data_IF_929538166246
#
_entry.id   IF_929538166246
#
_cell.length_a   1.000
_cell.length_b   1.000
_cell.length_c   1.000
_cell.angle_alpha   90.00
_cell.angle_beta   90.00
_cell.angle_gamma   90.00
#
_symmetry.space_group_name_H-M   'P 1'
#
loop_
_entity.id
_entity.type
_entity.pdbx_description
1 polymer ?
#
# COMPACT_ATOMS: atom_id res chain seq x y z
N UNK A 1 -9.62 -23.98 10.48
CA UNK A 1 -9.38 -22.57 9.49
C UNK A 1 -8.42 -21.68 10.19
N UNK A 2 -7.45 -21.15 10.03
CA UNK A 2 -6.19 -20.30 10.54
C UNK A 2 -6.80 -19.15 10.23
N UNK A 3 -5.84 -18.46 11.38
CA UNK A 3 -6.19 -16.98 11.73
C UNK A 3 -5.41 -16.24 12.25
N UNK A 4 -5.00 -15.27 12.08
CA UNK A 4 -3.68 -13.97 12.69
C UNK A 4 -4.53 -13.40 13.10
N UNK A 5 -4.00 -12.50 14.20
CA UNK A 5 -4.56 -11.64 14.86
C UNK A 5 -6.26 -11.27 15.38
N UNK A 6 -7.01 -12.68 14.90
CA UNK A 6 -8.74 -12.81 14.94
C UNK A 6 -8.68 -12.99 13.42
N UNK A 7 -8.34 -12.40 12.50
CA UNK A 7 -8.87 -12.62 11.36
C UNK A 7 -8.37 -13.91 10.57
N UNK A 8 -9.55 -14.34 9.88
CA UNK A 8 -9.52 -15.48 8.71
C UNK A 8 -8.04 -15.23 7.69
N UNK A 9 -7.55 -16.16 7.64
CA UNK A 9 -5.96 -16.17 6.72
C UNK A 9 -7.01 -16.46 5.54
N UNK A 10 -6.58 -16.69 4.19
CA UNK A 10 -6.50 -16.99 3.06
C UNK A 10 -5.32 -17.06 2.22
N UNK A 11 -5.18 -18.38 1.45
CA UNK A 11 -3.77 -18.82 0.73
C UNK A 11 -3.52 -17.66 -0.50
N UNK A 12 -2.39 -17.42 -0.72
CA UNK A 12 -1.85 -16.39 -1.90
C UNK A 12 -2.50 -16.95 -2.97
N UNK A 13 -3.29 -16.24 -4.24
CA UNK A 13 -3.96 -16.82 -5.75
C UNK A 13 -2.05 -16.93 -6.04
N UNK A 14 -2.10 -18.02 -7.38
CA UNK A 14 -0.72 -17.96 -8.05
C UNK A 14 -0.03 -16.81 -8.63
N UNK A 15 -0.94 -15.96 -9.11
CA UNK A 15 -0.30 -15.02 -8.97
C UNK A 15 -0.10 -13.75 -8.40
N UNK A 16 -0.25 -13.61 -7.01
CA UNK A 16 0.48 -13.03 -6.01
C UNK A 16 0.89 -13.99 -5.96
N UNK A 17 1.67 -15.17 -5.77
CA UNK A 17 2.54 -15.99 -5.40
C UNK A 17 3.75 -15.83 -6.35
N UNK A 18 3.48 -15.75 -7.73
CA UNK A 18 4.62 -15.52 -8.68
C UNK A 18 4.88 -14.14 -8.34
N UNK A 19 4.11 -12.86 -8.18
CA UNK A 19 5.17 -11.41 -8.12
C UNK A 19 5.60 -11.22 -6.79
N UNK A 20 5.25 -11.93 -5.69
CA UNK A 20 5.61 -12.09 -4.08
C UNK A 20 7.21 -12.45 -4.14
N UNK A 21 7.37 -13.93 -4.77
CA UNK A 21 8.58 -14.57 -5.03
C UNK A 21 9.49 -13.77 -5.79
N UNK A 22 8.86 -13.54 -7.10
CA UNK A 22 9.63 -12.70 -8.21
C UNK A 22 10.54 -11.53 -7.81
N UNK A 23 10.12 -11.01 -6.38
CA UNK A 23 10.14 -9.73 -6.07
C UNK A 23 11.65 -10.23 -4.97
N UNK A 24 12.07 -11.49 -4.62
CA UNK A 24 12.92 -11.89 -3.61
C UNK A 24 14.15 -12.20 -4.74
N UNK A 25 14.19 -12.38 -6.13
CA UNK A 25 15.21 -12.26 -7.20
C UNK A 25 15.48 -11.14 -7.68
N UNK A 26 14.93 -10.25 -7.22
CA UNK A 26 15.16 -8.97 -7.89
C UNK A 26 16.34 -8.14 -6.75
N UNK A 27 17.12 -7.38 -7.16
CA UNK A 27 18.09 -6.41 -6.60
C UNK A 27 17.27 -5.41 -5.80
N UNK A 28 16.37 -5.03 -5.99
CA UNK A 28 15.42 -3.99 -5.19
C UNK A 28 14.62 -4.91 -4.76
N UNK A 29 14.07 -4.56 -3.48
CA UNK A 29 12.81 -5.13 -3.01
C UNK A 29 11.55 -4.43 -3.27
N UNK A 30 12.06 -2.92 -4.39
CA UNK A 30 10.73 -1.87 -4.73
C UNK A 30 10.57 -2.43 -5.71
N UNK A 31 11.13 -3.32 -6.41
CA UNK A 31 10.70 -3.46 -8.27
C UNK A 31 9.19 -3.74 -8.56
N UNK A 32 8.33 -3.75 -7.70
CA UNK A 32 7.37 -4.72 -7.78
C UNK A 32 6.29 -3.21 -7.37
N UNK A 33 7.09 -2.18 -7.04
CA UNK A 33 6.04 -0.75 -6.73
C UNK A 33 5.44 -0.38 -7.71
N UNK A 34 4.00 -0.06 -7.36
CA UNK A 34 3.49 0.63 -8.70
C UNK A 34 2.88 2.24 -8.18
N UNK A 35 3.72 3.18 -8.79
CA UNK A 35 3.48 4.77 -7.79
C UNK A 35 3.05 5.28 -9.24
N UNK A 36 1.67 5.99 -8.83
CA UNK A 36 0.73 7.12 -9.88
C UNK A 36 0.07 8.38 -8.73
N UNK A 37 0.31 9.08 -9.75
CA UNK A 37 -0.67 10.78 -9.27
C UNK A 37 -1.49 10.79 -10.02
N UNK A 38 -2.42 11.52 -9.29
CA UNK A 38 -3.66 11.89 -9.90
C UNK A 38 -3.95 13.66 -9.49
N UNK A 39 -3.79 14.61 -10.40
CA UNK A 39 -3.84 16.01 -10.50
C UNK A 39 -5.32 16.30 -10.48
N UNK A 40 -5.77 16.83 -9.84
CA UNK A 40 -6.97 17.87 -9.46
C UNK A 40 -7.01 19.25 -9.67
N UNK A 41 -7.77 19.66 -10.73
CA UNK A 41 -7.65 21.03 -11.09
C UNK A 41 -8.19 22.17 -10.52
N UNK A 42 -9.13 21.50 -9.32
CA UNK A 42 -10.09 22.70 -8.72
C UNK A 42 -9.92 22.22 -7.44
N UNK A 43 -10.51 23.57 -6.70
CA UNK A 43 -9.97 23.58 -4.71
C UNK A 43 -10.52 22.51 -4.46
N UNK A 44 -10.13 21.47 -3.53
CA UNK A 44 -10.36 20.86 -2.89
C UNK A 44 -9.95 21.08 -1.14
N UNK A 45 -10.86 20.80 -0.34
CA UNK A 45 -10.91 20.57 1.13
C UNK A 45 -10.02 19.02 1.41
N UNK A 46 -9.02 19.62 2.12
CA UNK A 46 -7.93 18.02 2.07
C UNK A 46 -8.55 16.97 3.37
N UNK A 47 -9.21 17.70 4.61
CA UNK A 47 -10.52 16.69 5.35
C UNK A 47 -10.95 16.07 4.07
N UNK A 48 -12.15 16.66 3.25
CA UNK A 48 -12.88 16.28 2.46
C UNK A 48 -12.56 14.69 1.90
N UNK A 49 -11.31 15.66 1.33
CA UNK A 49 -10.42 13.96 0.88
C UNK A 49 -9.59 13.50 1.22
N UNK A 50 -9.45 13.36 2.74
CA UNK A 50 -9.12 12.28 3.13
C UNK A 50 -9.88 11.15 3.95
N UNK A 51 -11.41 11.56 4.19
CA UNK A 51 -12.73 11.11 4.25
C UNK A 51 -12.64 10.76 3.09
N UNK A 52 -12.81 11.30 2.23
CA UNK A 52 -13.14 10.08 0.57
C UNK A 52 -12.17 8.98 0.58
N UNK A 53 -11.04 8.94 0.85
CA UNK A 53 -9.51 8.24 0.68
C UNK A 53 -9.90 6.95 1.93
N UNK A 54 -10.30 7.36 3.33
CA UNK A 54 -10.69 6.20 4.09
C UNK A 54 -11.93 5.80 3.53
N UNK A 55 -13.57 6.10 2.72
CA UNK A 55 -14.30 5.29 2.44
C UNK A 55 -14.00 4.66 1.33
N UNK A 56 -12.87 4.63 0.63
CA UNK A 56 -12.26 3.89 -0.59
C UNK A 56 -11.50 2.63 0.28
N UNK A 57 -10.78 3.07 0.85
CA UNK A 57 -10.31 1.65 2.27
C UNK A 57 -11.14 0.80 2.67
N UNK A 58 -12.28 1.36 3.13
CA UNK A 58 -13.49 0.50 3.60
C UNK A 58 -14.14 -0.26 2.84
N UNK A 59 -14.44 0.21 1.49
CA UNK A 59 -14.96 -0.44 0.36
C UNK A 59 -13.59 -1.50 -0.62
N UNK A 60 -12.88 -1.29 -0.52
CA UNK A 60 -12.01 -2.25 -1.08
C UNK A 60 -11.29 -2.58 -0.34
N UNK A 61 -11.64 -4.09 -0.16
CA UNK A 61 -10.77 -5.18 1.04
C UNK A 61 -9.57 -5.21 0.62
N UNK A 62 -8.90 -5.38 -1.16
CA UNK A 62 -7.66 -5.13 -1.44
C UNK A 62 -6.47 -4.43 -0.96
N UNK A 63 -7.09 -3.22 -0.62
CA UNK A 63 -6.41 -1.81 0.14
C UNK A 63 -6.19 -1.83 1.52
N UNK A 64 -6.75 -3.31 2.20
CA UNK A 64 -6.81 -3.14 3.52
C UNK A 64 -5.85 -4.46 3.72
N UNK A 65 -5.12 -5.64 2.35
CA UNK A 65 -4.99 -6.98 2.84
C UNK A 65 -3.36 -6.61 3.38
N UNK A 66 -3.37 -8.04 4.46
CA UNK A 66 -1.86 -7.52 4.87
C UNK A 66 -1.61 -9.35 4.68
N UNK A 67 -0.36 -9.32 4.64
CA UNK A 67 0.85 -10.64 4.29
C UNK A 67 0.99 -11.43 5.87
N UNK A 68 1.20 -12.64 5.77
CA UNK A 68 1.69 -13.19 7.14
C UNK A 68 2.18 -14.55 6.63
N UNK A 69 3.29 -14.61 6.90
CA UNK A 69 4.36 -15.51 6.93
C UNK A 69 4.06 -16.80 7.90
N UNK A 70 3.40 -18.36 7.24
CA UNK A 70 3.15 -19.40 8.63
C UNK A 70 4.47 -19.97 8.64
N UNK A 71 5.37 -20.33 9.59
CA UNK A 71 6.59 -20.91 10.13
C UNK A 71 6.26 -22.20 9.95
N UNK A 72 5.02 -22.64 10.42
CA UNK A 72 5.20 -24.31 10.33
C UNK A 72 4.76 -25.05 9.00
N UNK A 73 3.85 -24.23 7.70
CA UNK A 73 3.56 -24.31 6.19
C UNK A 73 4.94 -24.06 5.71
N UNK A 74 6.02 -23.49 5.88
CA UNK A 74 6.78 -22.65 5.08
C UNK A 74 5.98 -21.62 4.16
N UNK A 75 4.76 -21.19 4.24
CA UNK A 75 4.05 -20.84 2.97
C UNK A 75 3.76 -18.91 3.53
N UNK A 76 2.86 -18.42 3.15
CA UNK A 76 2.82 -17.25 3.24
C UNK A 76 1.01 -17.29 2.54
N UNK A 77 -0.26 -16.29 3.67
CA UNK A 77 -1.42 -16.23 3.46
C UNK A 77 -1.35 -14.66 3.33
N UNK A 78 -2.45 -13.99 3.41
CA UNK A 78 -2.99 -13.13 3.36
C UNK A 78 -4.34 -13.21 4.02
N UNK A 79 -4.83 -11.72 4.82
CA UNK A 79 -6.03 -11.26 5.73
C UNK A 79 -6.16 -9.86 5.09
N UNK A 80 -7.48 -9.67 5.83
CA UNK A 80 -7.78 -8.00 5.53
C UNK A 80 -8.75 -7.91 6.63
N UNK A 81 -7.81 -6.68 7.22
CA UNK A 81 -8.40 -5.77 8.42
C UNK A 81 -9.44 -5.27 8.11
N UNK A 82 -10.11 -5.33 9.06
CA UNK A 82 -11.75 -4.57 9.44
C UNK A 82 -12.02 -3.39 8.72
N UNK A 83 -10.63 -2.49 9.32
CA UNK A 83 -10.71 -1.34 8.91
C UNK A 83 -9.29 -0.84 8.87
N UNK A 84 -8.81 0.37 8.15
CA UNK A 84 -7.34 1.01 7.92
C UNK A 84 -7.47 2.83 8.65
N UNK A 85 -6.98 2.17 9.56
CA UNK A 85 -7.02 3.68 10.35
C UNK A 85 -5.16 4.56 10.58
N UNK A 86 -4.53 4.26 9.25
CA UNK A 86 -3.22 4.97 9.65
C UNK A 86 -3.23 6.20 8.74
N UNK A 87 -2.68 6.99 9.27
CA UNK A 87 -2.94 8.49 8.63
C UNK A 87 -2.36 8.73 7.41
N UNK A 88 -3.38 9.84 6.45
CA UNK A 88 -3.13 10.29 5.02
C UNK A 88 -2.55 10.79 5.29
N UNK A 89 -1.10 11.01 4.70
CA UNK A 89 -0.13 11.91 4.98
C UNK A 89 -0.24 12.93 3.95
N UNK A 90 -0.46 14.44 4.36
CA UNK A 90 -0.29 15.75 3.53
C UNK A 90 0.91 16.31 3.33
N UNK A 91 1.80 16.44 2.50
CA UNK A 91 2.96 17.48 2.01
C UNK A 91 2.89 18.43 1.41
N UNK A 92 3.22 19.41 1.82
CA UNK A 92 3.25 20.52 1.02
C UNK A 92 3.83 20.99 0.14
N UNK A 93 3.89 20.89 -1.40
CA UNK A 93 4.93 21.17 -2.26
C UNK A 93 4.46 22.64 -2.77
N UNK A 94 4.30 23.47 -2.32
CA UNK A 94 3.86 24.96 -2.24
C UNK A 94 5.59 25.08 -2.58
N UNK A 95 6.03 26.17 -3.51
CA UNK A 95 7.23 26.50 -3.96
C UNK A 95 8.24 25.99 -4.55
N UNK A 96 7.78 24.70 -4.87
CA UNK A 96 8.75 23.16 -5.48
C UNK A 96 8.41 23.06 -7.20
N UNK A 97 9.54 23.44 -7.97
CA UNK A 97 9.10 23.37 -9.25
C UNK A 97 8.64 21.53 -9.51
N UNK A 98 7.97 21.88 -10.74
CA UNK A 98 7.70 20.42 -11.08
C UNK A 98 8.30 19.37 -10.85
N UNK A 99 9.76 19.45 -11.42
CA UNK A 99 10.56 18.36 -11.47
C UNK A 99 11.23 17.70 -10.12
N UNK A 100 11.32 18.77 -8.90
CA UNK A 100 11.58 18.84 -7.66
C UNK A 100 10.61 17.98 -6.79
N UNK A 101 9.11 18.13 -7.64
CA UNK A 101 7.80 17.18 -7.09
C UNK A 101 8.25 15.79 -7.87
N UNK A 102 8.00 15.54 -9.15
CA UNK A 102 8.53 14.51 -9.75
C UNK A 102 9.56 14.08 -8.96
N UNK A 103 10.87 14.34 -8.81
CA UNK A 103 11.78 13.84 -8.32
C UNK A 103 11.11 13.05 -6.85
N UNK A 104 10.53 13.68 -5.72
CA UNK A 104 10.60 13.44 -4.79
C UNK A 104 9.06 12.25 -4.37
N UNK A 105 8.00 12.37 -5.34
CA UNK A 105 7.44 11.79 -5.68
C UNK A 105 8.12 10.22 -5.88
N UNK A 106 8.74 10.22 -6.87
CA UNK A 106 9.81 8.98 -7.79
C UNK A 106 10.52 8.56 -6.52
N UNK A 107 11.13 9.28 -5.40
CA UNK A 107 11.97 8.55 -4.65
C UNK A 107 10.73 7.94 -3.64
N UNK A 108 9.58 7.97 -3.66
CA UNK A 108 8.72 7.77 -2.54
C UNK A 108 8.47 6.00 -3.00
N UNK A 109 8.38 5.80 -4.71
CA UNK A 109 8.24 4.28 -5.35
C UNK A 109 9.32 3.70 -5.02
N UNK A 110 10.58 3.99 -4.65
CA UNK A 110 11.57 3.18 -4.52
C UNK A 110 11.53 2.89 -2.90
N UNK A 111 10.72 3.27 -1.99
CA UNK A 111 10.58 2.59 -0.35
C UNK A 111 9.88 1.36 -0.68
N UNK A 112 10.66 0.01 -0.19
CA UNK A 112 10.14 -1.09 -0.36
C UNK A 112 8.87 -1.46 1.02
N UNK A 113 8.00 -1.28 0.79
CA UNK A 113 6.94 -2.03 1.29
C UNK A 113 7.73 -3.20 2.72
N UNK A 114 7.29 -2.98 3.54
CA UNK A 114 7.32 -4.04 4.84
C UNK A 114 6.54 -5.33 4.46
N UNK A 115 7.18 -6.64 4.14
CA UNK A 115 6.14 -7.80 4.10
C UNK A 115 5.00 -8.39 4.61
N UNK A 116 5.31 -8.23 6.15
CA UNK A 116 4.96 -8.88 7.15
C UNK A 116 4.01 -8.59 7.84
N UNK A 117 2.47 -8.45 8.08
CA UNK A 117 1.72 -7.74 8.96
C UNK A 117 1.44 -5.89 8.56
N UNK A 118 2.03 -5.91 7.52
CA UNK A 118 2.16 -4.15 6.89
C UNK A 118 1.12 -3.36 5.93
N UNK A 119 0.82 -3.14 5.89
CA UNK A 119 -0.09 -2.42 4.40
C UNK A 119 0.66 -2.67 3.50
N UNK A 120 0.30 -2.90 2.11
CA UNK A 120 0.80 -2.91 1.15
C UNK A 120 0.61 -1.60 -0.26
N UNK A 121 0.15 -0.64 0.40
CA UNK A 121 0.12 0.45 -0.10
C UNK A 121 -0.02 1.56 0.58
N UNK A 122 0.74 2.55 -0.32
CA UNK A 122 0.26 4.32 0.47
C UNK A 122 0.07 5.20 -0.03
N UNK A 123 -0.80 6.25 0.34
CA UNK A 123 -1.67 7.08 -0.23
C UNK A 123 -1.15 8.72 0.45
N UNK A 124 -1.05 9.57 -0.70
CA UNK A 124 -0.08 10.62 0.26
C UNK A 124 -1.06 11.98 -0.69
N UNK A 125 -1.30 12.69 -0.02
CA UNK A 125 -1.75 14.27 -0.37
C UNK A 125 -1.20 15.27 -0.74
N UNK A 126 -0.58 15.51 -1.27
CA UNK A 126 0.11 16.52 -1.50
C UNK A 126 -0.52 17.81 -2.56
#
# INVERSE_FOLDING_TARGET
MKTRKGYKTYPLTVAQKFHFYYADYCPGKEVLNVGTSLTIEFELNIDELRKAIYKAYERCESMRARLVYDRKEEEWYQYIVEKEDREIEYVDFTGKTMEEAEAEMTAWTRVPFDKEDAPMNKVVII
#
